data_IF_833651009348
#
_entry.id   IF_833651009348
#
_cell.length_a   1.000
_cell.length_b   1.000
_cell.length_c   1.000
_cell.angle_alpha   90.00
_cell.angle_beta   90.00
_cell.angle_gamma   90.00
#
_symmetry.space_group_name_H-M   'P 1'
#
loop_
_entity.id
_entity.type
_entity.pdbx_description
1 polymer ?
#
# COMPACT_ATOMS: atom_id res chain seq x y z
N UNK A 1 76.42 26.33 -36.34
CA UNK A 1 75.46 25.77 -35.83
C UNK A 1 74.53 26.63 -34.39
N UNK A 2 73.68 27.08 -34.68
CA UNK A 2 72.84 27.67 -34.13
C UNK A 2 71.25 27.85 -34.39
N UNK A 3 70.46 27.58 -34.93
CA UNK A 3 69.37 27.92 -35.71
C UNK A 3 67.73 26.95 -35.59
N UNK A 4 67.85 26.04 -34.32
CA UNK A 4 67.22 25.37 -34.06
C UNK A 4 66.01 25.40 -32.72
N UNK A 5 66.58 26.22 -32.39
CA UNK A 5 65.77 26.48 -30.31
C UNK A 5 64.95 27.09 -30.45
N UNK A 6 65.03 28.42 -31.08
CA UNK A 6 63.88 29.32 -30.53
C UNK A 6 62.36 29.39 -31.36
N UNK A 7 62.37 28.35 -32.30
CA UNK A 7 61.17 28.14 -33.07
C UNK A 7 60.24 27.02 -32.71
N UNK A 8 60.88 26.01 -31.96
CA UNK A 8 60.41 25.36 -31.41
C UNK A 8 59.82 25.50 -29.85
N UNK A 9 59.70 26.74 -28.95
CA UNK A 9 59.26 27.32 -27.87
C UNK A 9 58.30 28.17 -28.18
N UNK A 10 57.96 28.34 -28.96
CA UNK A 10 57.09 29.59 -29.35
C UNK A 10 55.98 28.72 -30.25
N UNK A 11 56.35 27.47 -30.68
CA UNK A 11 55.22 26.26 -31.15
C UNK A 11 54.65 25.77 -29.75
N UNK A 12 55.54 25.69 -29.34
CA UNK A 12 54.86 24.79 -27.81
C UNK A 12 54.19 25.73 -26.85
N UNK A 13 54.61 27.17 -26.84
CA UNK A 13 53.84 28.46 -26.35
C UNK A 13 52.22 28.43 -26.96
N UNK A 14 52.50 28.38 -28.15
CA UNK A 14 50.90 28.99 -29.13
C UNK A 14 50.40 27.56 -28.67
N UNK A 15 50.92 26.46 -28.69
CA UNK A 15 49.95 25.09 -28.42
C UNK A 15 49.29 25.21 -27.17
N UNK A 16 50.22 25.63 -26.10
CA UNK A 16 49.68 25.99 -24.84
C UNK A 16 48.60 27.06 -24.58
N UNK A 17 48.76 27.93 -25.64
CA UNK A 17 47.74 28.99 -25.32
C UNK A 17 46.70 28.65 -26.05
N UNK A 18 47.24 27.62 -27.26
CA UNK A 18 45.53 26.91 -27.92
C UNK A 18 44.43 25.86 -27.16
N UNK A 19 45.57 25.05 -26.36
CA UNK A 19 45.06 24.43 -25.03
C UNK A 19 44.38 25.59 -23.94
N UNK A 20 44.80 26.88 -23.76
CA UNK A 20 43.92 27.11 -22.48
C UNK A 20 42.71 27.75 -23.35
N UNK A 21 42.72 28.41 -24.26
CA UNK A 21 41.26 28.58 -25.20
C UNK A 21 40.42 27.67 -25.72
N UNK A 22 40.63 26.25 -26.23
CA UNK A 22 40.39 25.50 -25.99
C UNK A 22 39.84 25.21 -24.42
N UNK A 23 40.29 24.69 -23.55
CA UNK A 23 39.67 24.81 -22.26
C UNK A 23 38.84 25.75 -21.87
N UNK A 24 39.32 26.96 -22.11
CA UNK A 24 38.64 28.40 -21.95
C UNK A 24 36.82 28.42 -22.26
N UNK A 25 36.53 28.08 -23.59
CA UNK A 25 35.70 27.77 -24.52
C UNK A 25 34.95 26.82 -24.72
N UNK A 26 35.46 25.39 -24.10
CA UNK A 26 34.78 24.61 -23.50
C UNK A 26 34.40 23.98 -21.93
N UNK A 27 34.67 24.87 -20.96
CA UNK A 27 34.20 25.37 -19.62
C UNK A 27 33.36 26.33 -20.13
N UNK A 28 33.03 27.53 -20.77
CA UNK A 28 32.09 28.08 -20.90
C UNK A 28 30.34 27.64 -22.34
N UNK A 29 30.95 26.52 -22.66
CA UNK A 29 30.11 25.88 -23.83
C UNK A 29 29.33 24.92 -22.48
N UNK A 30 29.91 24.11 -21.38
CA UNK A 30 29.51 23.50 -20.65
C UNK A 30 28.96 24.51 -19.78
N UNK A 31 29.25 25.95 -19.15
CA UNK A 31 28.38 26.98 -18.36
C UNK A 31 27.07 26.70 -18.81
N UNK A 32 27.44 27.50 -20.07
CA UNK A 32 26.02 27.62 -21.21
C UNK A 32 25.02 27.00 -21.54
N UNK A 33 25.59 25.34 -21.22
CA UNK A 33 24.74 24.48 -21.51
C UNK A 33 24.47 23.89 -20.12
N UNK A 34 24.52 24.03 -19.02
CA UNK A 34 23.97 23.99 -17.47
C UNK A 34 23.41 25.54 -17.58
N UNK A 35 23.20 26.16 -18.33
CA UNK A 35 22.65 27.64 -17.67
C UNK A 35 20.81 27.20 -19.02
N UNK A 36 21.20 26.79 -20.11
CA UNK A 36 20.12 26.43 -21.11
C UNK A 36 19.45 25.13 -20.54
N UNK A 37 19.95 23.89 -20.62
CA UNK A 37 19.99 22.64 -19.91
C UNK A 37 19.99 22.85 -18.18
N UNK A 38 19.26 23.21 -17.32
CA UNK A 38 18.79 23.25 -16.15
C UNK A 38 17.86 22.05 -16.40
N UNK A 39 18.10 21.19 -15.28
CA UNK A 39 18.39 19.74 -15.60
C UNK A 39 16.54 19.41 -15.52
N UNK A 40 16.27 18.91 -17.11
CA UNK A 40 14.86 18.78 -17.17
C UNK A 40 14.12 17.88 -16.10
N UNK A 41 13.44 17.96 -15.26
CA UNK A 41 12.75 17.19 -14.38
C UNK A 41 11.59 16.46 -15.23
N UNK A 42 11.73 15.87 -15.87
CA UNK A 42 10.46 15.15 -16.36
C UNK A 42 9.04 15.07 -15.53
N UNK A 43 8.90 15.14 -14.09
CA UNK A 43 8.32 14.91 -13.62
C UNK A 43 7.37 16.59 -13.05
N UNK A 44 8.15 17.45 -13.63
CA UNK A 44 7.75 18.76 -13.17
C UNK A 44 7.41 19.44 -14.72
N UNK A 45 7.83 18.75 -15.75
CA UNK A 45 7.67 19.33 -16.94
C UNK A 45 6.32 18.53 -17.58
N UNK A 46 5.48 16.94 -16.70
CA UNK A 46 4.92 16.61 -16.70
C UNK A 46 3.31 16.84 -16.00
N UNK A 47 3.68 17.91 -14.69
CA UNK A 47 2.76 18.14 -13.85
C UNK A 47 2.68 16.69 -12.63
N UNK A 48 3.57 15.63 -12.60
CA UNK A 48 3.87 14.79 -12.04
C UNK A 48 4.05 14.89 -10.10
N UNK A 49 3.25 14.81 -9.08
CA UNK A 49 4.08 15.34 -7.87
C UNK A 49 5.13 14.23 -7.47
N UNK A 50 5.90 14.95 -6.76
CA UNK A 50 6.96 14.31 -6.09
C UNK A 50 6.64 12.98 -4.99
N UNK A 51 5.37 13.47 -4.39
CA UNK A 51 4.78 12.52 -3.29
C UNK A 51 3.35 12.36 -3.97
N UNK A 52 2.57 11.37 -4.12
CA UNK A 52 1.21 11.02 -4.38
C UNK A 52 1.18 10.85 -3.07
N UNK A 53 -0.40 12.14 -2.37
CA UNK A 53 -0.78 10.92 -1.01
C UNK A 53 -1.93 10.20 -1.57
N UNK A 54 -2.01 9.21 -0.22
CA UNK A 54 -3.28 8.29 -0.41
C UNK A 54 -4.87 8.64 -1.21
N UNK A 55 -5.03 9.90 -0.66
CA UNK A 55 -6.56 10.38 -1.38
C UNK A 55 -6.51 10.84 -2.76
N UNK A 56 -5.03 10.80 -3.45
CA UNK A 56 -4.96 11.21 -4.90
C UNK A 56 -5.76 9.32 -5.26
N UNK A 57 -4.80 8.18 -4.64
CA UNK A 57 -5.07 7.27 -5.39
C UNK A 57 -6.51 6.58 -5.41
N UNK A 58 -7.08 7.38 -4.67
CA UNK A 58 -8.92 7.13 -4.37
C UNK A 58 -9.30 8.16 -5.02
N UNK A 59 -9.00 9.43 -5.32
CA UNK A 59 -9.63 9.95 -6.71
C UNK A 59 -8.92 9.69 -7.75
N UNK A 60 -8.24 8.90 -8.52
CA UNK A 60 -7.87 8.45 -9.41
C UNK A 60 -8.96 7.30 -10.01
N UNK A 61 -9.23 6.51 -8.99
CA UNK A 61 -10.13 5.57 -8.75
C UNK A 61 -11.33 5.77 -8.95
N UNK A 62 -11.92 7.00 -8.41
CA UNK A 62 -13.43 7.38 -8.59
C UNK A 62 -13.46 8.15 -9.80
N UNK A 63 -12.37 8.62 -10.13
CA UNK A 63 -13.06 9.90 -11.18
C UNK A 63 -12.15 8.85 -12.50
N UNK A 64 -11.08 8.62 -12.38
CA UNK A 64 -10.37 8.41 -14.04
C UNK A 64 -10.68 6.43 -14.33
N UNK A 65 -11.98 6.22 -15.24
CA UNK A 65 -12.34 5.27 -15.47
C UNK A 65 -11.08 4.08 -16.10
N UNK A 66 -9.79 4.63 -16.44
CA UNK A 66 -8.64 3.68 -16.20
C UNK A 66 -8.18 3.34 -15.20
N UNK A 67 -8.06 4.03 -14.49
CA UNK A 67 -7.53 3.38 -12.74
C UNK A 67 -8.86 2.17 -11.80
N UNK A 68 -10.13 2.01 -12.39
CA UNK A 68 -10.95 1.92 -12.19
C UNK A 68 -11.14 0.45 -12.78
N UNK A 69 -11.05 0.38 -13.51
CA UNK A 69 -10.76 -0.52 -14.86
C UNK A 69 -9.55 -1.55 -14.95
N UNK A 70 -8.22 -0.96 -14.35
CA UNK A 70 -7.41 -1.56 -14.18
C UNK A 70 -7.49 -2.51 -12.90
N UNK A 71 -8.03 -1.60 -11.40
CA UNK A 71 -8.11 -2.15 -10.33
C UNK A 71 -9.23 -3.16 -9.94
N UNK A 72 -10.31 -2.99 -10.33
CA UNK A 72 -11.45 -4.07 -11.13
C UNK A 72 -11.40 -5.45 -11.67
N UNK A 73 -10.39 -5.42 -12.69
CA UNK A 73 -10.31 -6.20 -13.68
C UNK A 73 -9.74 -7.25 -13.22
N UNK A 74 -9.12 -7.51 -12.46
CA UNK A 74 -7.87 -8.64 -12.04
C UNK A 74 -9.25 -9.31 -10.47
N UNK A 75 -9.46 -8.85 -9.50
CA UNK A 75 -10.30 -9.13 -8.80
C UNK A 75 -11.76 -9.66 -9.10
N UNK A 76 -11.94 -9.32 -10.34
CA UNK A 76 -13.43 -9.53 -10.86
C UNK A 76 -13.72 -11.08 -11.55
N UNK A 77 -12.34 -10.82 -12.20
CA UNK A 77 -12.01 -12.59 -12.78
C UNK A 77 -11.34 -13.16 -11.57
N UNK A 78 -11.07 -13.18 -11.08
CA UNK A 78 -10.64 -14.14 -9.53
C UNK A 78 -11.94 -14.73 -9.13
N UNK A 79 -12.60 -13.77 -9.09
CA UNK A 79 -13.83 -14.06 -7.44
C UNK A 79 -15.14 -14.07 -8.59
N UNK A 80 -14.90 -14.74 -9.97
CA UNK A 80 -16.38 -15.40 -10.99
C UNK A 80 -16.63 -16.34 -10.66
N UNK A 81 -15.91 -17.32 -10.01
CA UNK A 81 -16.35 -18.49 -9.85
C UNK A 81 -16.36 -18.75 -7.68
N UNK A 82 -16.52 -18.84 -7.07
CA UNK A 82 -16.91 -19.69 -5.87
C UNK A 82 -15.54 -20.04 -5.72
N UNK A 83 -14.74 -19.71 -4.45
CA UNK A 83 -13.63 -20.95 -4.20
C UNK A 83 -14.24 -21.93 -3.23
N UNK A 84 -13.99 -23.30 -3.90
CA UNK A 84 -14.27 -24.24 -2.58
C UNK A 84 -13.43 -24.67 -1.94
N UNK A 85 -13.82 -25.05 -0.55
CA UNK A 85 -13.33 -25.49 0.43
C UNK A 85 -13.17 -27.32 0.92
N UNK A 86 -12.41 -27.57 1.00
CA UNK A 86 -12.48 -28.57 1.28
C UNK A 86 -10.94 -29.18 2.16
N UNK A 87 -11.05 -29.97 3.35
CA UNK A 87 -10.38 -30.41 4.09
C UNK A 87 -9.54 -32.16 3.63
N UNK A 88 -10.04 -32.65 2.94
CA UNK A 88 -9.96 -33.81 2.43
C UNK A 88 -9.81 -33.91 0.69
N UNK A 89 -9.70 -35.19 0.33
CA UNK A 89 -10.20 -35.66 -1.08
C UNK A 89 -11.00 -36.61 -0.98
N UNK A 90 -11.52 -37.17 0.21
CA UNK A 90 -12.59 -37.98 0.61
C UNK A 90 -14.16 -37.06 0.60
N UNK A 91 -15.07 -38.23 -0.06
CA UNK A 91 -16.33 -37.50 -0.27
C UNK A 91 -17.35 -37.09 0.54
N UNK A 92 -17.04 -37.48 1.74
CA UNK A 92 -17.21 -37.41 2.83
C UNK A 92 -17.24 -35.64 3.74
N UNK A 93 -18.36 -34.98 3.97
CA UNK A 93 -18.21 -33.66 4.55
C UNK A 93 -17.95 -33.65 5.91
N UNK A 94 -16.90 -33.18 5.91
CA UNK A 94 -16.39 -32.48 7.33
C UNK A 94 -17.32 -32.15 8.17
N UNK A 95 -17.08 -32.00 9.55
CA UNK A 95 -17.95 -31.09 10.74
C UNK A 95 -17.44 -29.74 10.23
N UNK A 96 -15.89 -29.37 9.47
CA UNK A 96 -15.38 -28.27 9.56
C UNK A 96 -16.51 -27.34 8.04
N UNK A 97 -16.32 -28.45 7.57
CA UNK A 97 -16.60 -27.75 6.09
C UNK A 97 -18.58 -27.78 5.99
N UNK A 98 -19.38 -28.32 6.75
CA UNK A 98 -20.44 -27.47 7.45
C UNK A 98 -20.38 -26.55 7.76
N UNK A 99 -19.37 -26.66 8.64
CA UNK A 99 -19.35 -25.42 9.57
C UNK A 99 -19.53 -23.88 8.85
N UNK A 100 -17.89 -23.95 7.92
CA UNK A 100 -17.62 -22.84 7.35
C UNK A 100 -18.59 -22.94 5.93
N UNK A 101 -19.32 -23.57 5.49
CA UNK A 101 -20.17 -23.52 4.60
C UNK A 101 -21.59 -22.22 4.95
N UNK A 102 -21.97 -22.51 6.38
CA UNK A 102 -22.85 -22.24 7.18
C UNK A 102 -22.35 -20.52 7.50
N UNK A 103 -21.26 -20.20 7.76
CA UNK A 103 -20.24 -19.09 7.91
C UNK A 103 -20.39 -17.95 6.70
N UNK A 104 -20.23 -19.03 5.39
CA UNK A 104 -19.84 -18.22 4.42
C UNK A 104 -21.31 -18.06 3.63
N UNK A 105 -22.84 -18.50 4.05
CA UNK A 105 -24.02 -18.40 3.59
C UNK A 105 -24.15 -17.18 4.42
N UNK A 106 -24.13 -17.65 5.89
CA UNK A 106 -24.45 -16.46 6.86
C UNK A 106 -24.27 -14.60 6.47
N UNK A 107 -23.00 -14.87 6.49
CA UNK A 107 -22.34 -13.62 6.05
C UNK A 107 -21.85 -13.43 5.04
N UNK A 108 -22.40 -13.71 3.74
CA UNK A 108 -21.76 -13.69 2.76
C UNK A 108 -20.57 -13.64 2.28
N UNK A 109 -19.89 -14.54 2.54
CA UNK A 109 -18.19 -14.05 2.74
C UNK A 109 -17.20 -13.56 1.81
N UNK A 110 -17.73 -14.34 0.42
CA UNK A 110 -16.85 -14.09 -0.45
C UNK A 110 -17.28 -12.90 -1.39
N UNK A 111 -18.86 -12.28 -1.32
CA UNK A 111 -18.86 -10.72 -1.33
C UNK A 111 -17.80 -9.95 -1.13
N UNK A 112 -17.33 -9.87 0.40
CA UNK A 112 -16.86 -9.48 1.54
C UNK A 112 -15.43 -9.04 0.83
N UNK A 113 -14.72 -10.54 1.04
CA UNK A 113 -13.90 -10.95 -0.16
C UNK A 113 -12.95 -10.43 -0.86
N UNK A 114 -14.09 -10.48 -2.17
CA UNK A 114 -14.29 -9.98 -3.03
C UNK A 114 -14.11 -8.47 -3.04
N UNK A 115 -14.55 -7.66 -2.52
CA UNK A 115 -14.62 -6.12 -2.24
C UNK A 115 -13.11 -5.90 -1.18
N UNK A 116 -12.70 -6.41 -0.43
CA UNK A 116 -11.78 -6.09 0.07
C UNK A 116 -10.11 -6.34 -1.05
N UNK A 117 -10.39 -7.11 -2.12
CA UNK A 117 -9.39 -7.42 -2.96
C UNK A 117 -9.24 -6.23 -3.92
N UNK A 118 -10.86 -5.71 -4.39
CA UNK A 118 -10.74 -4.41 -5.13
C UNK A 118 -10.52 -3.49 -4.28
N UNK A 119 -10.54 -2.95 -2.94
CA UNK A 119 -10.53 -2.12 -2.02
C UNK A 119 -8.84 -2.22 -1.82
N UNK A 120 -7.94 -3.45 -1.55
CA UNK A 120 -6.71 -3.28 -1.37
C UNK A 120 -5.49 -2.59 -2.98
N UNK A 121 -6.33 -3.25 -3.99
CA UNK A 121 -5.85 -2.19 -5.22
C UNK A 121 -5.87 -0.49 -4.97
N UNK A 122 -6.89 -0.23 -4.19
CA UNK A 122 -6.47 1.81 -3.74
C UNK A 122 -5.72 1.95 -3.02
N UNK A 123 -4.58 2.52 -3.49
CA UNK A 123 -3.11 2.86 -1.99
C UNK A 123 -2.71 1.38 -1.93
N UNK A 124 -2.02 1.39 -1.31
CA UNK A 124 -1.19 0.22 -0.22
C UNK A 124 -1.50 -1.08 0.13
N UNK A 125 -2.66 -0.95 0.19
CA UNK A 125 -3.73 -2.17 1.28
C UNK A 125 -4.76 -1.50 1.60
N UNK A 126 -5.60 -2.83 2.03
CA UNK A 126 -6.72 -2.66 2.40
C UNK A 126 -6.85 -3.71 3.50
N UNK A 127 -8.08 -3.27 4.25
CA UNK A 127 -8.44 -4.22 5.79
C UNK A 127 -10.08 -4.98 5.20
N UNK A 128 -9.66 -5.81 5.69
CA UNK A 128 -11.07 -6.63 6.49
C UNK A 128 -11.27 -6.26 7.73
N UNK A 129 -12.02 -5.71 8.40
CA UNK A 129 -12.65 -5.28 10.10
C UNK A 129 -13.32 -6.75 10.67
N UNK A 130 -13.38 -7.62 11.29
CA UNK A 130 -14.18 -8.39 11.79
C UNK A 130 -14.61 -8.18 13.63
N UNK A 131 -16.19 -8.15 13.16
CA UNK A 131 -16.78 -8.21 14.02
C UNK A 131 -17.45 -8.97 15.21
N UNK A 132 -16.88 -9.46 15.91
CA UNK A 132 -16.53 -10.86 16.82
C UNK A 132 -17.57 -10.33 18.50
N UNK A 133 -17.76 -11.27 18.37
CA UNK A 133 -18.85 -11.32 19.73
C UNK A 133 -18.14 -11.86 20.91
N UNK A 134 -16.80 -10.92 21.25
CA UNK A 134 -16.11 -11.23 22.38
C UNK A 134 -16.43 -10.47 23.87
N UNK A 135 -16.70 -9.41 23.75
CA UNK A 135 -17.32 -8.52 24.50
C UNK A 135 -16.57 -7.28 25.09
N UNK A 136 -15.57 -7.74 23.83
CA UNK A 136 -14.26 -6.80 24.46
C UNK A 136 -14.37 -5.33 23.40
N UNK A 137 -13.40 -4.55 23.56
CA UNK A 137 -12.91 -3.48 22.93
C UNK A 137 -12.25 -3.24 21.37
N UNK A 138 -12.69 -3.32 20.47
CA UNK A 138 -11.46 -3.15 19.10
C UNK A 138 -10.17 -3.03 19.50
N UNK A 139 -9.39 -2.13 20.38
CA UNK A 139 -8.19 -1.88 20.79
C UNK A 139 -7.65 -3.14 21.56
N UNK A 140 -8.60 -4.34 21.86
CA UNK A 140 -8.42 -5.40 22.37
C UNK A 140 -8.01 -6.70 21.82
N UNK A 141 -6.70 -7.47 22.33
CA UNK A 141 -7.17 -8.87 21.33
C UNK A 141 -7.87 -9.36 21.51
N UNK A 142 -8.44 -10.13 20.67
CA UNK A 142 -8.94 -10.59 20.57
C UNK A 142 -8.82 -12.40 21.13
N UNK A 143 -10.09 -12.89 22.14
CA UNK A 143 -9.28 -14.05 23.02
C UNK A 143 -8.67 -15.22 22.12
N UNK A 144 -8.05 -16.15 21.95
CA UNK A 144 -8.21 -17.14 21.03
C UNK A 144 -7.10 -17.21 20.25
N UNK A 145 -6.00 -16.25 20.46
CA UNK A 145 -5.13 -15.77 19.22
C UNK A 145 -4.07 -15.42 20.49
N UNK A 146 -2.77 -16.13 20.15
CA UNK A 146 -1.62 -15.78 20.56
C UNK A 146 -0.32 -14.38 20.21
N UNK A 147 0.31 -13.46 20.70
CA UNK A 147 0.68 -12.90 19.89
C UNK A 147 1.56 -12.89 18.96
N UNK A 148 1.49 -14.58 18.25
CA UNK A 148 2.29 -14.93 17.07
C UNK A 148 1.34 -15.38 15.94
N UNK A 149 0.09 -15.12 16.53
CA UNK A 149 -0.95 -15.63 15.54
C UNK A 149 -1.31 -16.89 15.47
N UNK A 150 -0.82 -17.49 16.31
CA UNK A 150 -1.13 -19.10 16.81
C UNK A 150 -2.64 -19.17 17.49
N UNK A 151 -3.09 -20.46 17.23
CA UNK A 151 -4.42 -20.32 18.46
C UNK A 151 -4.30 -20.85 19.51
N UNK A 152 -4.55 -20.29 20.19
CA UNK A 152 -4.49 -20.49 21.92
C UNK A 152 -5.65 -20.72 22.99
N UNK A 153 -5.64 -21.73 23.75
CA UNK A 153 -7.21 -22.43 23.86
C UNK A 153 -8.21 -22.71 22.71
N UNK A 154 -9.32 -22.66 23.99
CA UNK A 154 -10.52 -23.17 23.64
C UNK A 154 -11.80 -22.10 23.03
N UNK A 155 -11.38 -20.79 23.18
CA UNK A 155 -12.57 -20.13 22.66
C UNK A 155 -12.89 -19.98 21.61
N UNK A 156 -14.41 -20.20 21.47
CA UNK A 156 -15.37 -20.12 19.97
C UNK A 156 -15.66 -18.90 19.96
N UNK A 157 -15.87 -17.57 18.65
CA UNK A 157 -16.48 -16.54 19.26
C UNK A 157 -17.28 -17.03 17.49
N UNK A 158 -18.51 -16.39 17.71
CA UNK A 158 -19.11 -15.88 16.56
C UNK A 158 -18.69 -14.61 15.80
N UNK A 159 -19.03 -14.77 14.10
CA UNK A 159 -18.55 -13.76 13.75
C UNK A 159 -20.05 -12.65 13.59
N UNK A 160 -20.23 -11.46 13.84
CA UNK A 160 -20.94 -10.87 13.57
C UNK A 160 -20.88 -10.19 12.39
N UNK A 161 -20.41 -9.18 11.96
CA UNK A 161 -20.19 -8.58 11.11
C UNK A 161 -18.50 -8.73 9.72
N UNK A 162 -18.83 -8.18 8.81
CA UNK A 162 -17.70 -7.66 8.05
C UNK A 162 -17.57 -6.71 7.48
N UNK A 163 -15.96 -5.83 7.04
CA UNK A 163 -16.48 -4.58 6.68
C UNK A 163 -15.17 -4.19 6.14
N UNK A 164 -14.99 -4.28 4.91
CA UNK A 164 -13.98 -3.55 4.08
C UNK A 164 -13.71 -2.15 3.94
N UNK A 165 -12.63 -2.12 4.10
CA UNK A 165 -11.95 -0.42 3.90
C UNK A 165 -10.83 -0.62 3.21
N UNK A 166 -10.40 0.38 2.89
CA UNK A 166 -9.65 0.70 1.64
C UNK A 166 -8.23 1.75 2.44
N UNK A 167 -7.72 1.59 1.94
CA UNK A 167 -5.75 2.61 2.35
C UNK A 167 -6.17 3.89 3.01
N UNK A 168 -7.32 4.74 2.58
CA UNK A 168 -7.78 6.25 2.70
C UNK A 168 -8.34 6.30 3.97
N UNK A 169 -9.12 5.38 4.55
CA UNK A 169 -9.68 5.35 5.80
C UNK A 169 -9.38 4.37 7.16
N UNK A 170 -8.18 4.34 6.77
CA UNK A 170 -6.71 3.12 7.56
C UNK A 170 -5.53 4.08 7.62
N UNK A 171 -5.05 3.97 8.45
CA UNK A 171 -3.24 4.28 9.22
C UNK A 171 -3.02 3.53 10.16
N UNK A 172 -1.89 2.67 10.19
CA UNK A 172 -0.87 1.95 10.73
C UNK A 172 -0.70 2.70 11.82
N UNK A 173 -1.23 2.67 13.21
CA UNK A 173 -0.70 3.22 14.29
C UNK A 173 0.78 2.71 14.90
N UNK A 174 1.14 1.17 15.16
CA UNK A 174 2.36 0.49 15.69
C UNK A 174 2.43 -0.65 14.99
N UNK A 175 3.96 -0.75 14.78
CA UNK A 175 4.38 -1.84 14.75
C UNK A 175 4.65 -3.19 15.64
N UNK A 176 4.99 -4.36 15.47
CA UNK A 176 5.22 -5.12 16.38
C UNK A 176 7.04 -4.94 17.01
N UNK A 177 7.28 -4.58 17.96
CA UNK A 177 8.70 -4.32 18.14
C UNK A 177 9.58 -6.13 18.17
N UNK A 178 9.04 -6.65 19.09
CA UNK A 178 9.42 -7.65 19.49
C UNK A 178 10.56 -8.90 18.51
N UNK A 179 11.43 -8.64 18.46
CA UNK A 179 12.43 -9.43 17.49
C UNK A 179 12.38 -10.78 17.16
N UNK A 180 11.81 -11.73 18.47
CA UNK A 180 11.56 -12.86 18.90
C UNK A 180 10.17 -13.33 18.34
N UNK A 181 9.07 -12.41 17.85
CA UNK A 181 8.06 -12.48 17.86
C UNK A 181 7.86 -13.17 16.28
N UNK A 182 7.25 -13.97 16.09
CA UNK A 182 6.76 -14.05 14.36
C UNK A 182 5.97 -12.99 13.16
N UNK A 183 5.70 -12.09 14.13
CA UNK A 183 4.75 -10.76 13.58
C UNK A 183 5.87 -9.97 13.54
N UNK A 184 7.03 -9.90 14.13
CA UNK A 184 8.07 -8.90 13.90
C UNK A 184 7.93 -7.79 12.53
N UNK A 185 8.05 -6.36 12.62
CA UNK A 185 8.05 -5.81 11.84
C UNK A 185 6.17 -5.78 11.07
N UNK A 186 5.27 -6.22 11.92
CA UNK A 186 4.11 -6.38 11.22
C UNK A 186 3.11 -5.36 11.99
N UNK A 187 1.84 -4.73 11.37
CA UNK A 187 1.01 -4.17 11.78
C UNK A 187 0.74 -4.73 13.35
N UNK A 188 0.20 -3.72 14.34
CA UNK A 188 -0.05 -4.44 15.76
C UNK A 188 -1.66 -3.80 16.30
N UNK A 189 -1.40 -2.36 15.58
CA UNK A 189 -2.64 -1.16 15.94
C UNK A 189 -2.80 -0.57 14.32
N UNK A 190 -4.20 -0.62 14.51
CA UNK A 190 -4.36 0.33 13.15
C UNK A 190 -5.78 1.35 13.70
N UNK A 191 -5.16 2.75 13.16
CA UNK A 191 -6.49 3.68 13.21
C UNK A 191 -7.64 3.42 11.65
N UNK A 192 -9.02 3.10 12.44
CA UNK A 192 -9.77 2.80 11.49
C UNK A 192 -11.03 4.00 11.46
N UNK A 193 -10.97 4.80 10.45
CA UNK A 193 -11.74 6.02 10.33
C UNK A 193 -13.32 5.60 9.52
N UNK A 194 -14.40 5.88 10.21
CA UNK A 194 -15.62 4.98 10.12
C UNK A 194 -16.97 6.27 10.01
N UNK A 195 -17.30 6.28 9.23
CA UNK A 195 -18.91 7.78 9.44
C UNK A 195 -20.05 6.53 10.67
N UNK A 196 -19.92 7.69 11.83
CA UNK A 196 -20.70 7.72 12.77
C UNK A 196 -22.19 7.50 12.66
N UNK A 197 -23.13 6.03 13.14
CA UNK A 197 -24.38 5.92 12.64
C UNK A 197 -25.02 6.78 13.66
N UNK A 198 -24.51 7.33 14.86
CA UNK A 198 -25.15 8.13 15.77
C UNK A 198 -25.79 9.47 15.19
N UNK A 199 -25.65 10.06 14.20
CA UNK A 199 -26.05 11.20 13.86
C UNK A 199 -26.77 11.53 12.29
N UNK A 200 -28.17 10.63 12.96
CA UNK A 200 -29.01 10.37 11.78
C UNK A 200 -29.84 11.80 12.17
N UNK A 201 -29.50 12.96 11.26
CA UNK A 201 -29.89 14.20 11.48
C UNK A 201 -29.76 15.53 11.53
N UNK A 202 -28.04 15.55 11.58
CA UNK A 202 -27.76 16.79 11.11
C UNK A 202 -27.31 17.38 10.06
N UNK A 203 -27.70 18.22 8.84
CA UNK A 203 -27.87 19.02 7.79
C UNK A 203 -26.55 19.46 8.23
N UNK A 204 -25.76 19.49 8.44
CA UNK A 204 -24.15 19.74 8.04
C UNK A 204 -23.60 18.72 7.35
N UNK A 205 -23.31 19.13 6.38
CA UNK A 205 -22.41 18.19 5.46
C UNK A 205 -21.75 17.27 5.13
N UNK A 206 -20.77 17.06 6.02
CA UNK A 206 -19.91 16.02 6.69
C UNK A 206 -20.18 15.34 7.28
N UNK A 207 -20.72 14.17 6.98
CA UNK A 207 -21.27 13.02 8.32
C UNK A 207 -19.82 13.09 9.46
N UNK A 208 -20.76 13.07 10.72
CA UNK A 208 -19.45 12.64 11.61
C UNK A 208 -18.55 11.35 11.28
N UNK A 209 -17.59 11.90 11.21
CA UNK A 209 -16.69 10.62 11.82
C UNK A 209 -16.06 10.05 12.98
N UNK A 210 -15.96 8.49 12.96
CA UNK A 210 -15.04 8.41 14.33
C UNK A 210 -14.06 7.77 13.81
N UNK A 211 -12.91 7.79 14.48
CA UNK A 211 -11.29 6.77 14.69
C UNK A 211 -11.56 5.87 15.18
N UNK A 212 -11.80 4.37 15.24
CA UNK A 212 -11.87 3.58 15.98
C UNK A 212 -10.20 2.78 16.26
N UNK A 213 -9.32 2.62 17.68
CA UNK A 213 -8.22 2.06 17.96
C UNK A 213 -8.74 0.49 17.40
N UNK A 214 -7.90 -0.39 16.28
CA UNK A 214 -8.07 -1.77 16.07
C UNK A 214 -6.92 -2.44 16.34
N UNK A 215 -7.33 -3.50 17.32
CA UNK A 215 -6.15 -5.03 17.40
C UNK A 215 -5.94 -5.04 16.11
N UNK A 216 -4.59 -6.07 15.75
CA UNK A 216 -4.74 -6.81 14.20
C UNK A 216 -5.14 -8.01 14.24
N UNK A 217 -5.75 -8.70 15.26
CA UNK A 217 -6.31 -9.77 15.66
C UNK A 217 -7.78 -9.63 15.10
N UNK A 218 -8.73 -8.45 15.05
CA UNK A 218 -9.93 -8.04 14.62
C UNK A 218 -9.70 -7.71 13.27
N UNK A 219 -8.52 -8.10 12.45
CA UNK A 219 -8.69 -7.01 11.04
C UNK A 219 -7.60 -8.47 10.29
N UNK A 220 -8.31 -8.33 9.02
CA UNK A 220 -7.23 -9.40 7.76
C UNK A 220 -6.83 -8.15 6.82
N UNK A 221 -5.50 -8.29 7.07
CA UNK A 221 -4.34 -7.37 6.30
C UNK A 221 -4.18 -7.79 5.01
N UNK A 222 -4.73 -6.69 3.83
CA UNK A 222 -4.56 -7.19 2.75
C UNK A 222 -4.03 -6.48 1.43
N UNK A 223 -2.69 -6.57 1.20
CA UNK A 223 -2.12 -6.42 0.05
C UNK A 223 -1.61 -6.91 -0.70
N UNK A 224 -2.07 -6.33 -2.12
CA UNK A 224 -1.30 -6.80 -3.35
C UNK A 224 0.31 -6.53 -4.12
N UNK A 225 0.69 -6.96 -4.74
CA UNK A 225 2.02 -6.70 -5.79
C UNK A 225 2.95 -6.40 -4.56
N UNK A 226 2.84 -7.46 -3.54
CA UNK A 226 4.21 -6.99 -1.97
C UNK A 226 5.41 -7.17 -2.79
N UNK A 227 6.33 -7.12 -3.00
CA UNK A 227 7.85 -7.13 -3.14
C UNK A 227 8.98 -7.17 -2.74
N UNK A 228 9.16 -5.87 -1.19
CA UNK A 228 9.89 -5.64 -0.70
C UNK A 228 9.58 -5.82 0.53
N UNK A 229 8.22 -5.36 0.77
CA UNK A 229 7.45 -4.88 2.17
C UNK A 229 6.22 -6.21 2.10
N UNK A 230 6.05 -6.35 3.82
CA UNK A 230 5.45 -7.09 4.04
C UNK A 230 3.93 -6.80 4.56
N UNK A 231 3.96 -4.84 4.07
CA UNK A 231 2.92 -4.78 4.92
C UNK A 231 2.14 -3.94 3.49
N UNK A 232 2.62 -3.15 2.88
CA UNK A 232 2.55 -2.35 1.95
C UNK A 232 2.57 -2.99 0.56
N UNK A 233 1.91 -2.85 -0.55
CA UNK A 233 1.87 -3.77 -2.00
C UNK A 233 2.35 -2.54 -2.63
#
# INVERSE_FOLDING_TARGET
>A
MAKGTRNKSTKNDIQGLHRVITNALSLRRQSIDSLLNVKRDLNEECGWPDEIPTEEYRKTYDREGIGTRIVNILPEKCWKMDPQVSEGLDSEETAFETAFEELVKDHNLWHYLSRVDKLSGIGNFGILLLGVDDGKTFADPVEGIDKNGDKEGSSTHTLLYLRPCDHTQVSIVSYEPDQYCKRYCQPLMYAVTLPDGSQIGSNTGDGAVTTLRVHWSRIIHVADNRESSEVFG
#
